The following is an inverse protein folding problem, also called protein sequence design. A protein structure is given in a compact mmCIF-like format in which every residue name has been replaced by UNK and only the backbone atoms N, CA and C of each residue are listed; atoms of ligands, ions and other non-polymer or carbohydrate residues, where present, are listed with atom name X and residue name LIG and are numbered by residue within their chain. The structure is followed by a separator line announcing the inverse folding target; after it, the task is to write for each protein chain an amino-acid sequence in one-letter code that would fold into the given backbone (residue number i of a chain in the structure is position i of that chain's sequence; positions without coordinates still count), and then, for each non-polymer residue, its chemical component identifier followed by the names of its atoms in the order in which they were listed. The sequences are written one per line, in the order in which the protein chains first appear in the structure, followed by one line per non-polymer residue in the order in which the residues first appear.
data_IF_379787176696
#
_entry.id   IF_379787176696
#
_cell.length_a   1.000
_cell.length_b   1.000
_cell.length_c   1.000
_cell.angle_alpha   90.00
_cell.angle_beta   90.00
_cell.angle_gamma   90.00
#
_symmetry.space_group_name_H-M   'P 1'
#
loop_
_entity.id
_entity.type
_entity.pdbx_description
1 polymer ?
#
# COMPACT_ATOMS: atom_id res chain seq x y z
N UNK A 1 -5.14 22.57 26.89
CA UNK A 1 -6.33 22.22 27.69
C UNK A 1 -6.04 21.06 28.14
N UNK A 2 -5.86 20.21 29.35
CA UNK A 2 -5.34 18.82 29.73
C UNK A 2 -6.28 17.80 29.10
N UNK A 3 -4.69 17.16 28.58
CA UNK A 3 -5.02 15.47 28.44
C UNK A 3 -6.31 14.72 28.54
N UNK A 4 -6.94 14.96 30.11
CA UNK A 4 -8.21 14.41 30.47
C UNK A 4 -9.23 15.22 30.13
N UNK A 5 -9.74 16.50 29.84
CA UNK A 5 -10.49 16.58 28.94
C UNK A 5 -10.64 16.07 27.38
N UNK A 6 -9.85 16.08 26.50
CA UNK A 6 -9.92 15.28 25.39
C UNK A 6 -10.35 13.96 25.56
N UNK A 7 -9.77 13.15 26.76
CA UNK A 7 -10.22 11.91 26.63
C UNK A 7 -11.36 11.61 27.41
N UNK A 8 -12.39 12.68 28.26
CA UNK A 8 -13.73 12.76 28.85
C UNK A 8 -14.34 12.86 27.48
N UNK A 9 -14.00 13.88 26.80
CA UNK A 9 -14.46 13.85 25.54
C UNK A 9 -15.18 12.88 24.58
N UNK A 10 -14.11 12.27 24.33
CA UNK A 10 -13.84 10.96 23.45
C UNK A 10 -15.22 10.19 24.18
N UNK A 11 -15.20 9.99 25.35
CA UNK A 11 -16.19 8.61 25.64
C UNK A 11 -17.66 9.17 25.13
N UNK A 12 -18.38 10.33 25.37
CA UNK A 12 -19.62 10.89 25.45
C UNK A 12 -19.74 11.74 24.54
N UNK A 13 -18.54 12.23 23.26
CA UNK A 13 -19.15 12.91 22.31
C UNK A 13 -19.52 11.85 20.90
N UNK A 14 -20.59 11.85 20.51
CA UNK A 14 -20.74 11.32 19.19
C UNK A 14 -21.32 12.14 18.17
N UNK A 15 -21.63 13.64 18.47
CA UNK A 15 -22.08 15.23 17.81
C UNK A 15 -21.31 15.90 17.56
N UNK A 16 -21.06 16.80 16.83
CA UNK A 16 -20.68 18.51 16.88
C UNK A 16 -21.70 19.06 17.65
N UNK A 17 -21.24 19.32 18.67
CA UNK A 17 -22.23 20.43 20.12
C UNK A 17 -21.39 21.42 20.60
N UNK A 18 -21.48 22.23 21.45
CA UNK A 18 -20.73 23.09 21.66
C UNK A 18 -20.30 22.41 23.35
N UNK A 19 -20.20 21.45 23.40
CA UNK A 19 -19.81 20.83 24.25
C UNK A 19 -18.65 19.75 24.10
N UNK A 20 -19.25 19.70 22.44
CA UNK A 20 -18.23 18.82 21.93
C UNK A 20 -17.69 19.15 20.50
N UNK A 21 -16.48 20.10 20.61
CA UNK A 21 -16.27 21.11 19.51
C UNK A 21 -14.83 20.03 18.60
N UNK A 22 -14.85 20.63 17.47
CA UNK A 22 -13.83 19.24 16.29
C UNK A 22 -12.36 19.29 16.89
N UNK A 23 -12.19 20.38 17.83
CA UNK A 23 -10.73 20.28 18.18
C UNK A 23 -9.87 19.00 19.20
N UNK A 24 -11.28 18.36 19.95
CA UNK A 24 -11.07 17.50 20.90
C UNK A 24 -11.09 16.02 20.13
N UNK A 25 -11.72 16.02 18.43
CA UNK A 25 -11.63 14.57 17.88
C UNK A 25 -10.06 14.86 18.15
N UNK A 26 -10.30 13.28 16.87
CA UNK A 26 -8.97 12.74 16.82
C UNK A 26 -7.81 13.17 15.51
N UNK A 27 -8.38 14.12 15.18
CA UNK A 27 -7.89 14.35 13.90
C UNK A 27 -8.47 15.78 14.08
N UNK A 28 -9.06 16.67 15.00
CA UNK A 28 -8.76 17.95 15.33
C UNK A 28 -9.45 18.96 13.86
N UNK A 29 -9.92 18.58 12.75
CA UNK A 29 -9.99 19.16 11.43
C UNK A 29 -11.30 18.87 10.83
N UNK A 30 -12.10 19.47 9.83
CA UNK A 30 -13.33 18.78 9.54
C UNK A 30 -12.75 17.82 7.45
N UNK A 31 -12.79 16.67 7.55
CA UNK A 31 -11.83 16.48 6.40
C UNK A 31 -12.46 17.13 4.86
N UNK A 32 -11.24 17.61 4.07
CA UNK A 32 -11.74 18.18 2.65
C UNK A 32 -12.58 17.43 1.51
N UNK A 33 -14.01 18.07 1.13
CA UNK A 33 -14.49 17.26 0.68
C UNK A 33 -14.23 16.90 -0.39
N UNK A 34 -13.80 17.73 -1.37
CA UNK A 34 -13.15 18.26 -2.69
C UNK A 34 -11.85 16.63 -2.98
N UNK A 35 -10.90 17.17 -2.10
CA UNK A 35 -9.58 16.20 -2.10
C UNK A 35 -10.27 14.68 -2.02
N UNK A 36 -10.86 14.35 -0.95
CA UNK A 36 -11.27 13.55 -0.61
C UNK A 36 -12.19 12.54 -1.36
N UNK A 37 -12.75 13.05 -2.51
CA UNK A 37 -13.90 12.91 -3.18
C UNK A 37 -13.32 12.57 -4.83
N UNK A 38 -12.18 13.41 -4.84
CA UNK A 38 -11.29 13.12 -5.82
C UNK A 38 -10.36 11.83 -5.69
N UNK A 39 -9.89 11.53 -5.00
CA UNK A 39 -9.07 10.07 -4.62
C UNK A 39 -10.30 8.76 -4.84
N UNK A 40 -11.66 9.09 -4.20
CA UNK A 40 -12.53 7.86 -4.29
C UNK A 40 -12.70 7.96 -6.00
N UNK A 41 -13.27 8.88 -6.93
CA UNK A 41 -13.22 8.75 -8.15
C UNK A 41 -12.01 7.91 -9.01
N UNK A 42 -10.70 8.86 -8.24
CA UNK A 42 -9.56 8.08 -8.71
C UNK A 42 -9.17 6.68 -8.59
N UNK A 43 -9.43 5.98 -7.25
CA UNK A 43 -9.70 4.63 -7.05
C UNK A 43 -10.39 3.95 -7.35
N UNK A 44 -11.89 4.39 -7.48
CA UNK A 44 -13.08 3.83 -8.39
C UNK A 44 -12.58 3.71 -9.74
N UNK A 45 -12.01 4.59 -10.13
CA UNK A 45 -11.81 4.66 -11.70
C UNK A 45 -10.82 3.03 -12.25
N UNK A 46 -9.49 3.26 -11.16
CA UNK A 46 -8.55 2.27 -11.01
C UNK A 46 -9.15 1.21 -10.83
N UNK A 47 -9.99 0.65 -10.51
CA UNK A 47 -10.33 -0.57 -9.88
C UNK A 47 -11.39 -1.11 -11.19
N UNK A 48 -11.98 -0.39 -12.00
CA UNK A 48 -12.55 -0.36 -13.36
C UNK A 48 -12.12 -0.79 -14.22
N UNK A 49 -10.62 0.28 -14.82
CA UNK A 49 -10.05 -0.28 -15.16
C UNK A 49 -9.28 -1.17 -15.41
N UNK A 50 -8.52 -1.58 -13.95
CA UNK A 50 -8.12 -3.25 -13.83
C UNK A 50 -8.77 -4.00 -13.62
N UNK A 51 -10.33 -4.47 -13.60
CA UNK A 51 -10.98 -5.42 -14.01
C UNK A 51 -11.20 -5.57 -15.14
N UNK A 52 -11.73 -4.63 -16.02
CA UNK A 52 -11.37 -4.74 -17.58
C UNK A 52 -10.40 -5.34 -18.27
N UNK A 53 -9.10 -4.58 -17.87
CA UNK A 53 -7.68 -5.24 -18.60
C UNK A 53 -7.70 -6.88 -17.88
N UNK A 54 -7.99 -7.04 -16.33
CA UNK A 54 -7.30 -7.94 -15.58
C UNK A 54 -8.52 -9.34 -16.71
N UNK A 55 -10.01 -9.21 -16.67
CA UNK A 55 -10.66 -9.90 -17.50
C UNK A 55 -10.27 -10.47 -18.69
N UNK A 56 -10.18 -8.94 -19.61
CA UNK A 56 -9.43 -9.07 -21.02
C UNK A 56 -8.09 -10.10 -21.51
N UNK A 57 -7.16 -9.58 -20.26
CA UNK A 57 -6.01 -10.15 -20.67
C UNK A 57 -5.96 -11.49 -19.55
N UNK A 58 -6.43 -11.74 -18.65
CA UNK A 58 -6.68 -13.18 -18.16
C UNK A 58 -5.42 -13.09 -17.04
N UNK A 59 -5.13 -12.09 -16.30
CA UNK A 59 -4.50 -11.83 -15.50
C UNK A 59 -4.63 -12.01 -14.08
N UNK A 60 -5.39 -13.36 -13.70
CA UNK A 60 -6.45 -12.77 -12.28
C UNK A 60 -5.64 -13.22 -11.41
N UNK A 61 -4.83 -13.83 -10.77
CA UNK A 61 -4.07 -12.88 -9.72
C UNK A 61 -3.74 -11.57 -9.15
N UNK A 62 -3.36 -11.04 -10.46
CA UNK A 62 -2.62 -9.73 -10.41
C UNK A 62 -4.06 -8.91 -10.70
N UNK A 63 -5.35 -9.17 -10.80
CA UNK A 63 -6.39 -8.23 -11.04
C UNK A 63 -6.91 -8.50 -9.65
N UNK A 64 -6.91 -9.79 -9.03
CA UNK A 64 -7.89 -10.22 -7.84
C UNK A 64 -7.39 -8.89 -6.83
N UNK A 65 -5.33 -9.19 -6.42
CA UNK A 65 -5.10 -8.36 -5.63
C UNK A 65 -4.96 -6.49 -5.53
N UNK A 66 -5.25 -6.06 -6.92
CA UNK A 66 -5.78 -4.90 -7.32
C UNK A 66 -6.73 -4.32 -7.29
N UNK A 67 -7.42 -4.87 -7.64
CA UNK A 67 -9.20 -4.67 -7.33
C UNK A 67 -9.37 -4.37 -5.81
N UNK A 68 -9.07 -5.47 -5.17
CA UNK A 68 -8.98 -5.46 -2.95
C UNK A 68 -8.03 -4.07 -2.75
N UNK A 69 -7.00 -3.89 -3.47
CA UNK A 69 -6.48 -2.60 -2.80
C UNK A 69 -6.99 -1.54 -3.21
N UNK A 70 -7.89 -1.44 -4.69
CA UNK A 70 -7.99 -0.62 -4.75
C UNK A 70 -9.57 -0.30 -4.78
N UNK A 71 -10.64 -0.87 -4.09
CA UNK A 71 -11.45 -0.89 -3.33
C UNK A 71 -11.29 -0.64 -1.56
N UNK A 72 -10.66 -1.05 -1.55
CA UNK A 72 -9.90 -0.62 -0.14
C UNK A 72 -9.39 1.03 -0.22
N UNK A 73 -8.86 1.41 -0.84
CA UNK A 73 -8.65 2.96 -0.72
C UNK A 73 -10.08 3.60 -1.16
N UNK A 74 -10.71 2.96 -1.87
CA UNK A 74 -12.02 4.04 -1.39
C UNK A 74 -12.69 3.48 -0.61
N UNK A 75 -13.10 2.83 -0.06
CA UNK A 75 -14.05 2.74 1.13
C UNK A 75 -13.17 3.37 2.13
N UNK A 76 -11.74 3.60 2.26
CA UNK A 76 -11.39 4.21 3.09
C UNK A 76 -11.50 5.79 3.21
N UNK A 77 -11.41 6.19 1.93
CA UNK A 77 -12.05 7.49 1.67
C UNK A 77 -13.25 7.82 1.85
N UNK A 78 -13.97 7.13 1.33
CA UNK A 78 -15.59 6.83 1.72
C UNK A 78 -16.03 7.24 3.56
N UNK A 79 -15.14 6.53 4.51
CA UNK A 79 -14.51 6.57 5.87
C UNK A 79 -14.35 8.24 5.90
N UNK A 80 -13.18 9.04 5.46
CA UNK A 80 -13.07 9.98 4.87
C UNK A 80 -14.36 11.33 5.20
N UNK A 81 -14.89 10.67 3.92
CA UNK A 81 -16.57 11.85 3.33
C UNK A 81 -17.49 11.90 4.68
N UNK A 82 -17.50 10.18 5.44
CA UNK A 82 -18.28 10.54 6.61
C UNK A 82 -18.04 11.45 7.62
N UNK A 83 -16.85 11.46 8.03
CA UNK A 83 -15.87 12.19 9.11
C UNK A 83 -16.53 13.53 8.86
N UNK A 84 -16.15 14.28 7.42
CA UNK A 84 -16.97 14.96 6.71
C UNK A 84 -18.32 15.92 7.49
N UNK A 85 -19.11 15.29 7.22
CA UNK A 85 -20.40 15.62 7.93
C UNK A 85 -20.17 15.21 9.58
N UNK A 86 -19.79 14.01 10.25
CA UNK A 86 -19.32 13.87 11.63
C UNK A 86 -18.05 13.51 11.98
N UNK A 87 -17.24 14.17 12.28
CA UNK A 87 -15.41 14.20 12.63
C UNK A 87 -16.28 13.06 14.01
N UNK A 88 -17.02 12.93 14.88
CA UNK A 88 -16.85 12.06 16.01
C UNK A 88 -17.65 10.91 15.15
N UNK A 89 -17.80 10.21 14.51
CA UNK A 89 -18.14 8.96 13.69
C UNK A 89 -17.16 8.60 13.83
N UNK A 90 -17.32 7.13 14.96
CA UNK A 90 -16.26 6.14 15.49
C UNK A 90 -15.99 5.15 14.11
N UNK A 91 -17.45 4.85 13.49
CA UNK A 91 -17.32 3.98 12.21
C UNK A 91 -16.49 4.80 11.20
N UNK A 92 -17.34 6.10 10.64
CA UNK A 92 -15.77 6.80 9.35
C UNK A 92 -14.47 6.43 10.42
N UNK A 93 -14.66 6.82 11.65
CA UNK A 93 -12.79 6.53 11.71
C UNK A 93 -12.43 5.26 11.59
N UNK A 94 -13.21 4.32 12.43
CA UNK A 94 -12.84 2.50 12.12
C UNK A 94 -12.42 2.34 10.86
N UNK A 95 -13.55 2.70 9.86
CA UNK A 95 -13.53 2.24 8.31
C UNK A 95 -12.03 2.86 7.54
N UNK A 96 -12.11 3.91 7.77
CA UNK A 96 -10.82 5.11 7.42
C UNK A 96 -9.41 4.19 7.78
N UNK A 97 -9.16 4.20 8.88
CA UNK A 97 -7.78 3.37 9.45
C UNK A 97 -7.57 1.92 8.79
N UNK A 98 -8.83 1.00 9.23
CA UNK A 98 -8.65 -0.36 8.69
C UNK A 98 -8.38 -0.18 6.97
N UNK A 99 -9.07 0.26 6.37
CA UNK A 99 -9.17 0.46 4.70
C UNK A 99 -7.92 0.86 4.62
N UNK A 100 -7.38 2.26 4.52
CA UNK A 100 -6.01 2.73 4.15
C UNK A 100 -5.01 1.74 5.02
N UNK A 101 -5.06 1.35 5.81
CA UNK A 101 -3.86 0.37 6.63
C UNK A 101 -3.88 -0.63 5.62
N UNK A 102 -4.84 -1.46 5.79
CA UNK A 102 -4.73 -2.20 4.42
C UNK A 102 -4.68 -2.80 3.00
N UNK A 103 -5.00 -1.96 2.88
CA UNK A 103 -5.11 -1.65 1.31
C UNK A 103 -3.73 -1.60 0.20
N UNK A 104 -2.73 -1.00 0.96
CA UNK A 104 -1.55 -0.74 0.48
C UNK A 104 -0.56 -1.97 0.11
N UNK A 105 -0.75 -3.18 0.96
CA UNK A 105 -0.14 -4.31 1.63
C UNK A 105 -0.78 -4.83 0.06
N UNK A 106 -2.23 -4.90 -0.32
CA UNK A 106 -2.59 -5.91 -1.62
C UNK A 106 -2.13 -5.37 -2.77
N UNK A 107 -1.83 -3.92 -2.97
CA UNK A 107 -1.24 -3.81 -3.85
C UNK A 107 0.42 -3.88 -4.04
N UNK A 108 0.99 -3.93 -2.98
CA UNK A 108 2.30 -4.38 -3.13
C UNK A 108 2.29 -6.23 -3.35
N UNK A 109 1.60 -6.26 -2.94
CA UNK A 109 1.46 -7.75 -3.57
C UNK A 109 1.50 -8.25 -5.00
N UNK A 110 0.47 -7.41 -5.48
CA UNK A 110 0.75 -7.01 -6.85
C UNK A 110 1.52 -7.09 -7.37
N UNK A 111 2.27 -5.99 -6.67
CA UNK A 111 3.87 -5.49 -6.94
C UNK A 111 4.95 -7.29 -7.18
N UNK A 112 4.82 -8.04 -5.75
CA UNK A 112 5.61 -9.36 -5.60
C UNK A 112 5.39 -10.11 -7.04
N UNK A 113 3.81 -9.92 -7.05
CA UNK A 113 3.31 -11.14 -8.63
C UNK A 113 3.85 -10.55 -9.64
N UNK A 114 4.30 -9.39 -9.89
CA UNK A 114 5.16 -8.88 -10.89
C UNK A 114 7.04 -9.35 -11.21
N UNK A 115 7.19 -8.98 -9.88
CA UNK A 115 8.35 -9.19 -9.82
C UNK A 115 9.22 -10.54 -9.94
N UNK A 116 8.18 -11.81 -9.25
CA UNK A 116 8.36 -12.71 -10.01
C UNK A 116 8.55 -13.57 -10.93
N UNK A 117 7.69 -12.59 -11.91
CA UNK A 117 7.32 -13.00 -13.33
C UNK A 117 8.79 -12.08 -14.55
N UNK A 118 9.11 -11.09 -13.53
CA UNK A 118 10.20 -10.58 -14.28
C UNK A 118 11.46 -11.02 -14.09
N UNK A 119 11.90 -11.76 -12.84
CA UNK A 119 13.26 -12.44 -12.38
C UNK A 119 12.90 -13.63 -13.26
N UNK A 120 12.02 -14.22 -13.65
CA UNK A 120 11.77 -15.38 -14.49
C UNK A 120 12.16 -15.09 -16.17
N UNK A 121 11.92 -14.09 -16.08
CA UNK A 121 11.89 -13.72 -17.73
C UNK A 121 13.70 -13.07 -18.06
N UNK A 122 13.83 -12.35 -17.08
CA UNK A 122 15.05 -11.37 -17.26
C UNK A 122 16.82 -12.72 -16.79
N UNK A 123 16.18 -14.16 -16.48
CA UNK A 123 16.92 -15.32 -16.15
C UNK A 123 17.31 -15.08 -14.78
N UNK A 124 16.94 -16.70 -13.99
CA UNK A 124 16.83 -17.02 -12.57
C UNK A 124 18.33 -17.02 -12.09
N UNK A 125 19.64 -16.80 -13.05
CA UNK A 125 20.88 -17.20 -12.87
C UNK A 125 21.74 -16.22 -11.91
N UNK A 126 20.93 -14.87 -12.51
CA UNK A 126 21.39 -13.69 -11.59
C UNK A 126 20.99 -13.45 -10.32
N UNK A 127 19.93 -13.77 -9.91
CA UNK A 127 19.36 -13.68 -8.29
C UNK A 127 19.55 -14.84 -7.30
N UNK A 128 20.02 -14.09 -6.14
CA UNK A 128 20.46 -14.96 -5.15
C UNK A 128 19.71 -15.49 -4.27
N UNK A 129 18.35 -14.99 -5.18
CA UNK A 129 17.24 -16.61 -3.86
C UNK A 129 16.49 -16.79 -5.25
N UNK A 130 15.69 -18.33 -5.39
CA UNK A 130 15.06 -19.14 -6.25
C UNK A 130 13.50 -17.97 -6.31
N UNK A 131 12.90 -17.50 -7.65
CA UNK A 131 11.86 -16.75 -7.96
C UNK A 131 10.58 -16.98 -7.33
N UNK A 132 10.45 -18.01 -7.15
CA UNK A 132 9.51 -18.86 -6.48
C UNK A 132 9.33 -18.66 -5.10
N UNK A 133 10.05 -18.39 -4.61
CA UNK A 133 10.28 -17.71 -2.98
C UNK A 133 9.95 -16.53 -2.17
N UNK A 134 10.15 -15.20 -3.42
CA UNK A 134 10.22 -13.85 -2.98
C UNK A 134 8.58 -13.99 -2.70
N UNK A 135 7.75 -14.39 -3.72
CA UNK A 135 6.23 -13.41 -3.69
C UNK A 135 5.92 -14.36 -2.20
N UNK A 136 6.05 -15.54 -2.09
CA UNK A 136 5.77 -15.82 -0.78
C UNK A 136 5.91 -15.92 0.60
N UNK A 137 7.45 -14.96 0.51
CA UNK A 137 7.88 -15.00 1.71
C UNK A 137 7.36 -13.23 2.26
N UNK A 138 7.39 -12.88 1.07
CA UNK A 138 7.04 -11.14 0.98
C UNK A 138 5.52 -10.57 1.72
N UNK A 139 4.97 -11.83 1.01
CA UNK A 139 3.57 -11.44 1.27
C UNK A 139 2.54 -12.23 2.51
N UNK A 140 3.58 -13.46 2.98
CA UNK A 140 3.31 -14.07 4.04
C UNK A 140 4.30 -12.81 5.36
N UNK A 141 4.60 -12.11 5.17
CA UNK A 141 5.30 -11.53 6.07
C UNK A 141 4.59 -10.07 6.06
N UNK A 142 4.00 -9.82 4.85
CA UNK A 142 3.06 -8.15 5.20
C UNK A 142 1.64 -8.98 5.63
N UNK A 143 1.36 -10.00 5.32
CA UNK A 143 0.04 -10.51 5.76
C UNK A 143 0.25 -10.98 7.33
N UNK A 144 1.58 -11.53 8.27
CA UNK A 144 1.59 -11.27 9.75
C UNK A 144 1.23 -10.03 10.26
N UNK A 145 2.13 -8.94 9.26
CA UNK A 145 1.60 -7.54 9.75
C UNK A 145 0.88 -6.60 9.79
N UNK A 146 -0.13 -7.21 8.79
CA UNK A 146 -1.71 -7.25 8.63
C UNK A 146 -2.53 -7.20 9.91
N UNK A 147 -2.28 -8.88 10.10
CA UNK A 147 -2.39 -9.71 11.36
C UNK A 147 -2.64 -9.16 12.86
N UNK A 148 -0.95 -8.42 13.12
CA UNK A 148 -0.99 -7.65 14.48
C UNK A 148 -1.17 -6.33 14.20
N UNK A 149 -1.54 -5.47 13.13
CA UNK A 149 -2.05 -4.14 13.09
C UNK A 149 -3.77 -4.77 13.22
N UNK A 150 -4.36 -5.74 12.70
CA UNK A 150 -6.14 -6.06 13.17
C UNK A 150 -5.99 -6.14 15.17
N UNK A 151 -4.94 -6.83 14.93
CA UNK A 151 -5.14 -7.28 17.07
C UNK A 151 -4.92 -5.75 17.75
N UNK A 152 -4.07 -5.14 17.23
CA UNK A 152 -3.88 -3.75 18.00
C UNK A 152 -4.72 -2.67 17.71
N UNK A 153 -5.55 -2.80 16.08
CA UNK A 153 -6.46 -2.04 16.05
C UNK A 153 -7.58 -2.40 16.93
N UNK A 154 -7.92 -4.25 16.99
CA UNK A 154 -9.48 -4.51 17.54
C UNK A 154 -8.84 -4.31 19.29
N UNK A 155 -7.70 -4.09 19.85
CA UNK A 155 -7.21 -3.87 21.48
C UNK A 155 -7.37 -2.30 21.67
N UNK A 156 -7.33 -1.42 20.47
CA UNK A 156 -7.27 -0.30 20.86
C UNK A 156 -9.14 0.30 20.61
N UNK A 157 -9.93 -0.36 19.98
CA UNK A 157 -11.23 -0.15 20.05
C UNK A 157 -11.82 -0.98 21.11
N UNK A 158 -11.06 -1.81 21.77
CA UNK A 158 -11.56 -2.58 22.91
C UNK A 158 -11.84 -1.55 24.40
N UNK A 159 -10.18 -0.60 24.74
CA UNK A 159 -10.31 -0.01 25.40
C UNK A 159 -10.82 1.33 25.20
N UNK A 160 -11.76 1.83 24.05
CA UNK A 160 -13.09 2.58 24.79
C UNK A 160 -13.94 2.12 25.23
N UNK A 161 -14.48 0.92 24.93
CA UNK A 161 -15.63 0.56 24.92
C UNK A 161 -16.57 0.22 26.84
N UNK A 162 -15.35 -0.22 27.89
CA UNK A 162 -15.51 -0.21 29.45
C UNK A 162 -14.90 0.04 29.99
N UNK A 163 -14.85 1.36 30.31
CA UNK A 163 -13.96 2.28 30.94
C UNK A 163 -12.67 2.49 30.54
N UNK A 164 -11.97 3.75 30.11
CA UNK A 164 -11.28 4.49 29.66
C UNK A 164 -9.79 3.47 30.09
N UNK A 165 -9.47 1.99 29.95
CA UNK A 165 -7.94 1.41 30.09
C UNK A 165 -6.74 1.82 29.20
N UNK A 166 -6.14 3.14 29.69
CA UNK A 166 -4.61 3.53 29.01
C UNK A 166 -3.88 2.26 28.49
N UNK A 167 -3.56 1.34 29.50
CA UNK A 167 -2.85 0.23 29.18
C UNK A 167 -3.38 -0.28 28.04
N UNK A 168 -4.53 -0.92 27.93
CA UNK A 168 -4.95 -1.34 26.61
C UNK A 168 -4.91 -0.79 25.65
N UNK A 169 -4.90 0.81 25.38
CA UNK A 169 -4.94 1.71 24.33
C UNK A 169 -3.09 1.27 24.11
N UNK A 170 -2.49 1.76 24.98
CA UNK A 170 -0.77 1.85 24.73
C UNK A 170 -0.12 0.38 23.99
N UNK A 171 -1.24 -1.19 24.79
CA UNK A 171 -0.88 -2.09 24.19
C UNK A 171 -1.18 -2.11 22.57
N UNK A 172 -2.72 -1.86 22.36
CA UNK A 172 -2.97 -1.71 21.06
C UNK A 172 -2.31 -0.72 20.09
N UNK A 173 -2.03 0.71 20.84
CA UNK A 173 -1.28 1.31 19.61
C UNK A 173 0.41 0.70 19.64
N UNK A 174 1.02 -0.01 19.77
CA UNK A 174 2.39 -1.08 19.85
C UNK A 174 2.09 -2.06 19.62
N UNK A 175 1.14 -2.60 19.33
CA UNK A 175 0.75 -3.47 18.09
C UNK A 175 0.85 -3.23 16.92
N UNK A 176 0.41 -1.99 16.99
CA UNK A 176 0.33 -1.46 15.68
C UNK A 176 1.24 -1.20 15.27
N UNK A 177 1.57 -0.28 15.44
CA UNK A 177 3.34 0.26 14.93
C UNK A 177 4.18 -0.67 14.89
N UNK A 178 4.23 -2.24 15.91
CA UNK A 178 5.05 -3.18 15.60
C UNK A 178 4.47 -3.87 14.09
N UNK A 179 3.60 -3.96 13.56
CA UNK A 179 2.98 -4.45 12.33
C UNK A 179 3.62 -3.84 11.04
N UNK A 180 3.40 -2.20 11.72
CA UNK A 180 3.95 -1.09 10.71
C UNK A 180 5.87 -1.48 9.97
N UNK A 181 5.94 -1.47 11.40
CA UNK A 181 7.59 -1.37 11.73
C UNK A 181 7.94 -2.24 11.07
N UNK A 182 7.53 -3.78 11.10
CA UNK A 182 7.75 -4.94 10.83
C UNK A 182 7.80 -4.94 8.98
N UNK A 183 6.08 -4.24 8.28
CA UNK A 183 6.00 -3.90 6.69
C UNK A 183 7.22 -3.51 6.40
N UNK A 184 7.52 -2.23 7.15
CA UNK A 184 8.38 -1.36 6.49
C UNK A 184 9.76 -2.28 6.33
N UNK A 185 10.13 -2.94 7.33
CA UNK A 185 11.94 -3.54 7.44
C UNK A 185 11.71 -4.54 6.15
N UNK A 186 10.58 -5.42 6.28
CA UNK A 186 10.20 -6.45 5.30
C UNK A 186 10.71 -5.55 3.88
N UNK A 187 9.26 -5.09 3.43
CA UNK A 187 9.56 -4.04 2.05
C UNK A 187 10.37 -3.83 1.72
N UNK A 188 11.69 -3.06 2.80
CA UNK A 188 13.28 -2.20 2.46
C UNK A 188 14.10 -3.42 2.15
N UNK A 189 14.08 -4.93 2.80
CA UNK A 189 14.80 -5.99 2.25
C UNK A 189 14.06 -6.24 0.66
N UNK A 190 12.88 -6.62 0.45
CA UNK A 190 12.39 -6.61 -0.77
C UNK A 190 13.28 -5.58 -1.74
N UNK A 191 13.19 -4.57 -1.40
CA UNK A 191 13.97 -3.19 -2.79
C UNK A 191 15.21 -3.61 -2.55
N UNK A 192 15.98 -3.79 -1.35
CA UNK A 192 16.99 -3.90 -1.93
C UNK A 192 17.71 -5.46 -2.37
N UNK A 193 16.98 -6.21 -2.37
CA UNK A 193 17.36 -7.22 -2.84
C UNK A 193 17.22 -7.48 -4.42
N UNK A 194 16.04 -6.60 -4.90
CA UNK A 194 15.22 -6.30 -6.13
C UNK A 194 16.70 -4.79 -6.58
N UNK A 195 16.80 -4.36 -6.24
CA UNK A 195 18.38 -3.24 -6.42
C UNK A 195 19.48 -4.18 -6.48
N UNK A 196 19.69 -4.81 -5.90
CA UNK A 196 21.18 -5.96 -5.95
C UNK A 196 20.66 -6.87 -7.26
N UNK A 197 19.42 -7.25 -7.79
CA UNK A 197 19.25 -8.00 -9.12
C UNK A 197 19.49 -7.06 -10.45
N UNK A 198 19.14 -6.06 -10.29
CA UNK A 198 18.66 -4.99 -11.30
C UNK A 198 20.40 -4.57 -11.79
N UNK A 199 21.03 -4.27 -10.45
CA UNK A 199 22.53 -4.05 -10.59
C UNK A 199 23.38 -4.59 -11.09
N UNK A 200 23.09 -6.62 -11.05
CA UNK A 200 23.89 -7.80 -11.33
C UNK A 200 23.83 -8.07 -12.67
N UNK A 201 22.49 -8.29 -12.85
CA UNK A 201 21.16 -7.81 -14.22
C UNK A 201 22.21 -6.86 -15.39
N UNK A 202 22.06 -5.53 -15.24
CA UNK A 202 22.71 -4.50 -15.68
C UNK A 202 24.37 -4.90 -16.42
N UNK A 203 25.39 -5.50 -14.98
CA UNK A 203 26.66 -5.59 -15.04
C UNK A 203 26.57 -7.23 -15.98
N UNK A 204 25.94 -8.06 -15.73
CA UNK A 204 26.55 -9.62 -16.63
C UNK A 204 25.44 -8.98 -17.80
N UNK A 205 24.28 -8.25 -18.23
CA UNK A 205 24.53 -7.29 -19.92
C UNK A 205 25.75 -6.86 -20.30
N UNK A 206 26.65 -6.28 -19.28
CA UNK A 206 27.63 -5.47 -19.83
C UNK A 206 28.55 -6.47 -20.01
N UNK A 207 28.97 -7.65 -19.35
CA UNK A 207 29.75 -8.68 -19.61
C UNK A 207 29.41 -9.61 -20.37
N UNK A 208 27.98 -10.10 -20.73
CA UNK A 208 27.68 -11.24 -21.97
C UNK A 208 27.92 -10.89 -23.11
N UNK A 209 28.09 -9.40 -23.68
CA UNK A 209 28.13 -9.10 -24.83
C UNK A 209 29.44 -9.95 -25.39
N UNK A 210 30.09 -10.33 -24.81
CA UNK A 210 31.59 -11.22 -25.81
C UNK A 210 30.71 -12.95 -25.24
N UNK A 211 29.75 -13.35 -24.66
CA UNK A 211 29.62 -14.81 -24.54
C UNK A 211 27.66 -14.94 -24.62
N UNK A 212 28.11 -16.34 -25.28
CA UNK A 212 26.48 -16.95 -26.22
C UNK A 212 25.50 -17.71 -25.01
N UNK A 213 25.50 -16.87 -24.33
CA UNK A 213 24.20 -17.36 -23.34
C UNK A 213 22.73 -16.51 -22.59
N UNK A 214 22.12 -17.37 -24.33
CA UNK A 214 21.03 -16.52 -24.51
C UNK A 214 19.52 -16.22 -23.55
N UNK A 215 19.34 -15.41 -22.95
CA UNK A 215 18.00 -15.20 -22.11
C UNK A 215 16.72 -14.87 -23.12
N UNK A 216 15.79 -15.72 -22.81
CA UNK A 216 14.50 -14.82 -23.31
C UNK A 216 14.54 -13.26 -23.53
N UNK A 217 15.22 -12.74 -22.59
CA UNK A 217 15.32 -10.71 -23.00
C UNK A 217 16.20 -10.89 -24.23
N UNK A 218 16.74 -11.21 -24.24
CA UNK A 218 18.27 -11.49 -25.46
C UNK A 218 17.62 -11.81 -26.75
N UNK A 219 16.64 -12.92 -26.68
CA UNK A 219 15.95 -13.42 -28.03
C UNK A 219 15.22 -12.39 -28.47
N UNK A 220 14.88 -11.51 -27.99
CA UNK A 220 13.80 -10.41 -28.21
C UNK A 220 14.44 -9.09 -28.33
N UNK A 221 15.49 -9.18 -27.64
CA UNK A 221 16.39 -7.96 -27.86
C UNK A 221 16.27 -7.23 -29.06
N UNK A 222 16.42 -8.23 -30.11
CA UNK A 222 15.98 -7.83 -31.89
C UNK A 222 14.97 -6.63 -32.09
N UNK A 223 14.03 -6.81 -31.16
CA UNK A 223 12.72 -5.84 -31.37
C UNK A 223 13.06 -4.32 -30.49
N UNK A 224 13.37 -3.23 -30.84
CA UNK A 224 13.42 -1.94 -30.34
C UNK A 224 12.24 -1.87 -29.59
N UNK A 225 11.04 -2.18 -30.03
CA UNK A 225 9.38 -1.77 -29.14
C UNK A 225 9.26 -2.95 -27.83
N UNK A 226 10.56 -3.96 -28.14
CA UNK A 226 10.44 -4.57 -27.17
C UNK A 226 11.19 -4.62 -25.81
N UNK A 227 12.55 -4.02 -26.31
CA UNK A 227 13.13 -3.51 -24.98
C UNK A 227 12.93 -2.14 -24.24
N UNK A 228 12.18 -1.21 -25.22
CA UNK A 228 11.57 -0.10 -24.87
C UNK A 228 10.53 -0.08 -23.78
N UNK A 229 9.61 -1.14 -24.03
CA UNK A 229 8.04 -1.45 -23.50
C UNK A 229 8.78 -2.09 -22.06
N UNK A 230 9.89 -2.95 -22.09
CA UNK A 230 10.72 -3.70 -20.92
C UNK A 230 10.77 -2.85 -20.07
N UNK A 231 11.62 -1.48 -20.55
CA UNK A 231 12.31 -0.51 -19.69
C UNK A 231 11.19 0.43 -18.87
N UNK A 232 10.16 0.59 -19.43
CA UNK A 232 9.04 1.27 -19.37
C UNK A 232 8.32 0.51 -18.14
N UNK A 233 8.04 -0.77 -18.18
CA UNK A 233 7.62 -1.79 -17.48
C UNK A 233 8.39 -2.02 -15.99
N UNK A 234 9.50 -2.30 -16.31
CA UNK A 234 10.58 -1.47 -14.99
C UNK A 234 10.28 -0.19 -14.11
N UNK A 235 10.25 0.50 -14.91
CA UNK A 235 10.27 2.09 -14.29
C UNK A 235 8.95 1.89 -13.53
N UNK A 236 7.43 1.60 -14.11
CA UNK A 236 6.57 1.61 -13.63
C UNK A 236 6.47 0.80 -12.03
N UNK A 237 7.07 0.04 -12.15
CA UNK A 237 6.57 -1.09 -11.06
C UNK A 237 7.69 -0.62 -10.11
N UNK A 238 9.01 0.23 -10.81
CA UNK A 238 9.83 1.17 -9.60
C UNK A 238 8.96 1.78 -8.94
N UNK A 239 8.66 2.46 -9.83
CA UNK A 239 8.13 4.13 -9.27
C UNK A 239 6.64 3.88 -8.16
N UNK A 240 5.97 2.50 -8.64
CA UNK A 240 4.55 2.21 -7.55
C UNK A 240 5.61 1.75 -6.14
N UNK A 241 6.67 0.95 -6.31
CA UNK A 241 6.84 0.05 -5.21
C UNK A 241 7.73 1.03 -4.24
N UNK A 242 8.37 2.18 -5.25
CA UNK A 242 8.83 3.65 -4.12
C UNK A 242 7.67 4.40 -3.65
N UNK A 243 7.11 4.34 -4.51
CA UNK A 243 5.99 5.25 -3.47
C UNK A 243 5.02 4.48 -2.80
N UNK A 244 4.71 3.44 -2.39
CA UNK A 244 4.15 2.77 -1.41
C UNK A 244 4.80 2.79 -0.70
N UNK A 245 6.22 2.44 -1.00
CA UNK A 245 7.69 2.39 0.48
C UNK A 245 7.40 3.69 1.20
N UNK A 246 7.59 4.74 0.51
CA UNK A 246 7.12 5.98 1.17
C UNK A 246 6.23 6.61 1.52
N UNK A 247 4.75 5.99 1.46
CA UNK A 247 3.82 5.82 2.25
C UNK A 247 3.87 4.85 3.96
N UNK A 248 4.43 3.63 3.22
CA UNK A 248 4.72 2.63 4.83
C UNK A 248 5.54 3.22 5.66
N UNK A 249 6.62 4.50 5.24
CA UNK A 249 7.47 4.81 6.19
C UNK A 249 6.55 6.14 7.22
N UNK A 250 6.12 6.82 6.34
CA UNK A 250 4.94 7.95 7.00
C UNK A 250 4.17 7.41 7.75
N UNK A 251 3.72 6.15 7.43
CA UNK A 251 2.64 5.50 8.17
C UNK A 251 3.34 5.29 9.99
N UNK A 252 4.82 4.81 9.82
CA UNK A 252 5.33 4.83 10.99
C UNK A 252 5.11 5.98 12.40
N UNK A 253 5.60 6.96 11.80
CA UNK A 253 5.75 8.13 12.86
C UNK A 253 4.37 8.45 13.02
N UNK A 254 3.72 8.42 12.10
CA UNK A 254 2.39 8.90 12.48
C UNK A 254 1.68 8.13 13.28
N UNK A 255 2.01 6.75 13.52
CA UNK A 255 0.88 6.03 14.13
C UNK A 255 1.92 6.06 15.58
N UNK A 256 2.90 5.68 15.51
CA UNK A 256 4.11 5.81 16.81
C UNK A 256 3.93 7.18 18.17
N UNK A 257 3.94 7.98 17.61
CA UNK A 257 3.29 9.92 17.81
C UNK A 257 1.84 9.26 19.05
N UNK A 258 1.25 8.26 18.28
CA UNK A 258 -0.18 7.91 19.38
C UNK A 258 -1.39 9.02 18.75
N UNK A 259 -2.74 8.49 19.22
CA UNK A 259 -3.74 8.92 18.45
C UNK A 259 -3.80 10.26 18.66
N UNK A 260 -4.07 11.43 17.88
CA UNK A 260 -3.66 12.60 17.89
C UNK A 260 -2.23 13.19 18.12
N UNK A 261 -1.44 12.90 17.90
CA UNK A 261 -0.17 13.49 17.11
C UNK A 261 -0.14 14.76 15.73
N UNK A 262 0.69 15.29 16.36
CA UNK A 262 0.28 16.59 15.18
C UNK A 262 0.39 16.48 13.94
N UNK A 263 0.96 15.16 13.90
CA UNK A 263 1.14 14.55 12.31
C UNK A 263 0.07 13.84 11.51
N UNK A 264 -1.19 13.16 12.74
CA UNK A 264 -2.32 12.79 12.10
C UNK A 264 -3.42 14.61 12.02
N UNK A 265 -3.07 15.44 12.93
CA UNK A 265 -3.71 16.50 12.73
C UNK A 265 -3.09 17.45 11.30
N UNK A 266 -2.38 17.02 10.53
CA UNK A 266 -1.94 17.64 9.30
C UNK A 266 -3.03 17.35 8.01
N UNK A 267 -3.61 17.36 7.87
CA UNK A 267 -4.80 16.77 6.46
C UNK A 267 -3.49 16.92 5.49
N UNK A 268 -3.15 18.22 5.04
CA UNK A 268 -2.46 17.81 4.10
C UNK A 268 -1.10 17.28 3.56
N UNK A 269 0.03 16.80 4.93
CA UNK A 269 0.50 16.01 4.72
C UNK A 269 0.44 14.22 4.74
N UNK A 270 -1.22 14.41 5.24
CA UNK A 270 -1.39 13.01 5.07
C UNK A 270 -2.54 12.73 3.78
N UNK A 271 -3.04 13.72 3.14
CA UNK A 271 -3.92 13.63 1.64
C UNK A 271 -2.33 13.35 0.21
N UNK A 272 -1.14 14.26 0.94
CA UNK A 272 0.47 13.88 0.18
C UNK A 272 0.94 12.71 -0.23
N UNK A 273 1.51 12.41 1.53
CA UNK A 273 2.06 11.34 1.33
C UNK A 273 1.19 9.76 1.62
N UNK A 274 0.37 9.84 2.16
CA UNK A 274 -0.54 8.92 1.97
C UNK A 274 -1.40 8.25 0.61
N UNK A 275 -2.30 9.67 0.43
CA UNK A 275 -2.98 9.62 -0.46
C UNK A 275 -2.25 9.47 -2.06
N UNK A 276 -2.10 10.52 -2.11
CA UNK A 276 -0.98 10.48 -3.45
C UNK A 276 -0.27 9.31 -3.83
N UNK A 277 0.70 9.10 -2.75
CA UNK A 277 1.45 8.16 -3.16
C UNK A 277 1.11 7.03 -3.56
N UNK A 278 -0.17 6.47 -2.88
CA UNK A 278 -1.09 5.16 -3.67
C UNK A 278 -1.11 5.79 -4.28
N UNK A 279 -1.93 7.21 -4.90
CA UNK A 279 -2.81 7.17 -6.50
C UNK A 279 -1.65 7.29 -7.61
N UNK A 280 -0.58 7.35 -7.08
CA UNK A 280 0.22 7.74 -8.20
C UNK A 280 0.74 5.94 -8.44
N UNK A 281 0.64 5.17 -7.04
CA UNK A 281 1.14 3.26 -7.71
C UNK A 281 0.19 3.22 -8.27
N UNK A 282 -1.39 3.15 -7.51
CA UNK A 282 -2.07 3.01 -8.92
C UNK A 282 -2.79 2.91 -10.01
N UNK A 283 -2.25 4.05 -10.49
CA UNK A 283 -2.56 4.84 -11.86
C UNK A 283 -1.06 4.05 -13.09
N UNK A 284 0.46 4.37 -11.51
CA UNK A 284 1.39 3.74 -12.73
C UNK A 284 1.06 2.04 -12.47
N UNK A 285 1.02 1.06 -12.04
CA UNK A 285 0.53 -0.33 -12.12
C UNK A 285 -1.02 0.02 -12.97
N UNK A 286 -1.66 0.65 -13.06
CA UNK A 286 -2.81 0.82 -14.46
C UNK A 286 -2.42 1.11 -15.63
N UNK A 287 -1.58 1.94 -15.92
CA UNK A 287 -0.83 2.55 -16.95
C UNK A 287 -0.13 0.49 -17.68
N UNK A 288 0.96 0.90 -16.60
CA UNK A 288 1.81 -0.09 -16.85
C UNK A 288 1.44 -1.90 -16.72
N UNK A 289 0.32 -2.02 -17.41
CA UNK A 289 -0.42 -3.28 -16.76
C UNK A 289 0.34 -4.34 -17.91
N UNK A 290 0.71 -5.76 -17.03
CA UNK A 290 1.41 -6.53 -17.30
C UNK A 290 0.81 -6.93 -18.47
N UNK A 291 -0.37 -7.38 -18.59
CA UNK A 291 -1.19 -7.85 -19.99
C UNK A 291 -0.51 -6.98 -21.28
N UNK A 292 -0.36 -5.83 -21.18
CA UNK A 292 0.13 -4.77 -22.27
C UNK A 292 1.75 -5.57 -22.94
N UNK A 293 2.54 -5.44 -21.53
CA UNK A 293 3.82 -5.29 -21.41
C UNK A 293 4.89 -6.77 -21.62
N UNK A 294 3.96 -7.32 -21.24
CA UNK A 294 4.62 -9.03 -20.73
C UNK A 294 3.41 -10.36 -21.36
N UNK A 295 3.55 -10.52 -22.49
CA UNK A 295 3.39 -12.12 -23.18
C UNK A 295 3.13 -12.90 -22.36
N UNK A 296 4.61 -12.99 -21.50
CA UNK A 296 5.34 -14.82 -20.75
C UNK A 296 3.89 -14.96 -19.59
N UNK A 297 3.44 -13.86 -19.21
CA UNK A 297 1.93 -14.22 -18.00
C UNK A 297 1.09 -14.98 -18.66
N UNK A 298 1.25 -14.61 -20.14
CA UNK A 298 0.46 -15.86 -20.52
C UNK A 298 0.45 -17.28 -21.06
N UNK A 299 1.65 -17.73 -20.67
CA UNK A 299 1.89 -18.77 -21.09
C UNK A 299 2.55 -19.62 -19.88
N UNK A 300 2.42 -18.79 -19.19
CA UNK A 300 3.15 -20.22 -17.58
C UNK A 300 1.74 -21.12 -17.22
N UNK A 301 0.73 -21.75 -17.98
CA UNK A 301 -0.11 -22.05 -17.69
C UNK A 301 0.27 -23.74 -18.38
N UNK A 302 1.22 -24.23 -18.56
CA UNK A 302 1.79 -25.75 -18.35
C UNK A 302 2.41 -25.70 -17.76
#
# INVERSE_FOLDING_TARGET
MSSNATHIARQYCTEITPQCPVELTTYGYYPNLGVNSFFIALFGLCMFLQLGLGIWRRTWTYMAVLVIGCFGEAVGYIGRLLMHNNPWSGAGFKTQICCLVLAPSFLAAGIYVTLKHMVTYCGPENSRLKPRRYPWLFIGCDFGSIVLQAIGGGTAASAGDHGSKPQLLHVGNGLIVAGIAFQVATMAICGLLMLEFFLRFQKAKKARSASHSESEYEKNQGLQKATRNFRIFCFGIALAFLTIFIRCIYRLPEMAGGWGNPLMQNETEFLLLDGMMIGIATVAMTLVHPGFFFEPMRKFKN
#
